data_IF_393241171822
#
_entry.id   IF_393241171822
#
_cell.length_a   1.000
_cell.length_b   1.000
_cell.length_c   1.000
_cell.angle_alpha   90.00
_cell.angle_beta   90.00
_cell.angle_gamma   90.00
#
_symmetry.space_group_name_H-M   'P 1'
#
loop_
_entity.id
_entity.type
_entity.pdbx_description
1 polymer ?
#
# COMPACT_ATOMS: atom_id res chain seq x y z
N UNK A 1 -4.45 -25.37 -15.48
CA UNK A 1 -4.74 -26.04 -16.89
C UNK A 1 -6.38 -26.29 -17.69
N UNK A 2 -7.00 -27.47 -17.15
CA UNK A 2 -7.95 -27.38 -18.26
C UNK A 2 -9.49 -26.61 -17.57
N UNK A 3 -8.91 -26.62 -16.05
CA UNK A 3 -10.28 -25.70 -15.41
C UNK A 3 -9.76 -23.91 -15.76
N UNK A 4 -8.68 -23.80 -15.69
CA UNK A 4 -8.48 -22.46 -16.06
C UNK A 4 -8.98 -21.81 -17.73
N UNK A 5 -8.46 -22.74 -18.61
CA UNK A 5 -9.15 -22.88 -19.66
C UNK A 5 -10.43 -23.07 -20.43
N UNK A 6 -11.23 -23.46 -19.58
CA UNK A 6 -13.16 -23.86 -19.29
C UNK A 6 -13.31 -22.33 -18.55
N UNK A 7 -12.78 -21.70 -17.53
CA UNK A 7 -13.13 -20.81 -17.12
C UNK A 7 -12.96 -19.50 -18.24
N UNK A 8 -12.02 -19.35 -18.61
CA UNK A 8 -11.71 -18.79 -19.97
C UNK A 8 -12.72 -18.23 -21.00
N UNK A 9 -12.92 -19.34 -21.42
CA UNK A 9 -14.01 -19.83 -22.48
C UNK A 9 -15.38 -19.52 -21.78
N UNK A 10 -15.83 -19.85 -20.86
CA UNK A 10 -17.24 -19.41 -20.29
C UNK A 10 -17.54 -17.94 -19.92
N UNK A 11 -15.78 -17.30 -19.76
CA UNK A 11 -15.79 -15.73 -19.67
C UNK A 11 -16.27 -15.03 -21.13
N UNK A 12 -14.78 -15.52 -22.12
CA UNK A 12 -15.24 -15.08 -23.05
C UNK A 12 -16.74 -15.43 -23.58
N UNK A 13 -17.42 -16.07 -23.34
CA UNK A 13 -18.75 -16.64 -24.01
C UNK A 13 -19.76 -15.53 -23.29
N UNK A 14 -19.45 -15.21 -22.26
CA UNK A 14 -20.69 -14.52 -21.57
C UNK A 14 -20.21 -13.02 -22.13
N UNK A 15 -19.00 -12.31 -22.47
CA UNK A 15 -18.84 -11.31 -22.71
C UNK A 15 -19.03 -11.04 -24.13
N UNK A 16 -19.38 -11.60 -25.02
CA UNK A 16 -19.54 -11.40 -26.20
C UNK A 16 -21.10 -10.94 -26.29
N UNK A 17 -21.51 -9.72 -26.94
CA UNK A 17 -22.40 -9.05 -27.18
C UNK A 17 -23.46 -8.90 -28.16
N UNK A 18 -24.61 -9.09 -28.10
CA UNK A 18 -25.55 -9.33 -29.33
C UNK A 18 -24.99 -8.74 -30.64
N UNK A 19 -25.45 -9.14 -31.85
CA UNK A 19 -26.17 -10.15 -31.82
C UNK A 19 -25.76 -11.51 -32.06
N UNK A 20 -24.38 -11.43 -32.13
CA UNK A 20 -23.35 -13.09 -31.63
C UNK A 20 -23.40 -13.67 -30.56
N UNK A 21 -23.35 -12.83 -29.39
CA UNK A 21 -23.63 -13.06 -27.45
C UNK A 21 -24.61 -13.61 -26.95
N UNK A 22 -24.72 -13.98 -25.88
CA UNK A 22 -25.63 -14.77 -25.20
C UNK A 22 -26.49 -13.10 -24.39
N UNK A 23 -28.02 -13.04 -24.54
CA UNK A 23 -28.24 -12.06 -23.79
C UNK A 23 -29.21 -12.88 -22.52
N UNK A 24 -29.34 -14.16 -22.48
CA UNK A 24 -30.44 -14.57 -21.51
C UNK A 24 -30.51 -16.41 -21.53
N UNK A 25 -30.25 -16.96 -19.99
CA UNK A 25 -30.32 -18.46 -19.72
C UNK A 25 -31.48 -18.62 -19.44
N UNK A 26 -32.17 -19.83 -19.51
CA UNK A 26 -33.46 -20.38 -18.90
C UNK A 26 -33.01 -21.74 -17.65
N UNK A 27 -31.22 -22.27 -17.73
CA UNK A 27 -31.04 -23.09 -16.93
C UNK A 27 -29.22 -23.34 -16.57
N UNK A 28 -28.84 -23.31 -15.53
CA UNK A 28 -27.44 -23.90 -15.68
C UNK A 28 -26.97 -25.34 -14.76
N UNK A 29 -27.03 -26.05 -15.50
CA UNK A 29 -27.05 -27.59 -14.95
C UNK A 29 -25.66 -28.30 -14.27
N UNK A 30 -25.68 -28.31 -12.82
CA UNK A 30 -25.07 -29.17 -12.20
C UNK A 30 -24.74 -30.46 -12.72
N UNK A 31 -23.95 -31.07 -13.01
CA UNK A 31 -24.06 -33.01 -13.81
C UNK A 31 -23.39 -33.59 -12.79
N UNK A 32 -23.66 -34.64 -12.19
CA UNK A 32 -23.16 -35.48 -10.85
C UNK A 32 -23.65 -36.92 -11.26
N UNK A 33 -22.66 -37.77 -11.37
CA UNK A 33 -23.14 -39.40 -10.51
C UNK A 33 -23.97 -39.29 -9.86
N UNK A 34 -25.07 -40.18 -9.83
CA UNK A 34 -25.94 -40.16 -8.65
C UNK A 34 -25.44 -40.59 -7.67
N UNK A 35 -24.19 -41.64 -7.55
CA UNK A 35 -23.55 -42.17 -6.91
C UNK A 35 -22.74 -41.79 -6.08
N UNK A 36 -22.66 -40.17 -6.57
CA UNK A 36 -21.44 -39.45 -6.15
C UNK A 36 -21.43 -38.91 -4.26
N UNK A 37 -20.49 -39.71 -4.01
CA UNK A 37 -20.04 -39.23 -2.48
C UNK A 37 -19.85 -38.25 -1.55
N UNK A 38 -19.08 -37.86 -2.71
CA UNK A 38 -17.86 -36.82 -2.29
C UNK A 38 -17.19 -36.49 -3.55
N UNK A 39 -16.98 -34.62 -3.29
CA UNK A 39 -16.95 -33.61 -4.37
C UNK A 39 -14.83 -33.99 -4.39
N UNK A 40 -14.10 -34.09 -5.37
CA UNK A 40 -12.90 -33.46 -5.31
C UNK A 40 -12.89 -32.30 -5.17
N UNK A 41 -11.37 -32.01 -4.60
CA UNK A 41 -11.13 -30.75 -4.38
C UNK A 41 -10.89 -29.53 -5.88
N UNK A 42 -10.39 -30.65 -7.26
CA UNK A 42 -11.10 -29.96 -8.76
C UNK A 42 -12.16 -29.76 -8.61
N UNK A 43 -13.43 -30.42 -8.43
CA UNK A 43 -14.71 -30.56 -8.53
C UNK A 43 -15.06 -29.26 -7.76
N UNK A 44 -14.60 -29.43 -6.95
CA UNK A 44 -15.32 -27.94 -5.90
C UNK A 44 -14.57 -26.56 -6.28
N UNK A 45 -13.92 -26.79 -6.83
CA UNK A 45 -13.02 -25.47 -7.60
C UNK A 45 -13.67 -24.91 -8.68
N UNK A 46 -14.14 -25.90 -9.60
CA UNK A 46 -14.76 -25.39 -11.27
C UNK A 46 -16.20 -25.29 -10.74
N UNK A 47 -16.81 -25.82 -9.67
CA UNK A 47 -18.47 -25.32 -9.08
C UNK A 47 -18.11 -23.92 -8.60
N UNK A 48 -17.23 -23.56 -7.32
CA UNK A 48 -16.78 -22.68 -7.04
C UNK A 48 -16.81 -21.10 -8.20
N UNK A 49 -15.30 -21.97 -9.07
CA UNK A 49 -15.47 -20.58 -10.06
C UNK A 49 -16.25 -20.65 -11.07
N UNK A 50 -16.96 -21.45 -11.30
CA UNK A 50 -17.86 -20.98 -12.66
C UNK A 50 -19.62 -20.73 -11.76
N UNK A 51 -19.72 -20.13 -10.46
CA UNK A 51 -20.58 -19.65 -9.62
C UNK A 51 -20.52 -17.94 -9.46
N UNK A 52 -18.73 -17.95 -9.50
CA UNK A 52 -18.12 -16.56 -9.44
C UNK A 52 -18.52 -15.85 -11.29
N UNK A 53 -18.67 -16.42 -11.80
CA UNK A 53 -19.17 -15.83 -12.78
C UNK A 53 -20.67 -15.33 -13.19
N UNK A 54 -21.35 -15.72 -12.21
CA UNK A 54 -22.65 -15.43 -12.22
C UNK A 54 -22.91 -14.39 -11.24
N UNK A 55 -24.34 -13.24 -12.16
CA UNK A 55 -25.03 -12.96 -10.64
C UNK A 55 -25.92 -13.35 -10.35
N UNK A 56 -25.95 -12.72 -8.84
CA UNK A 56 -27.32 -13.07 -7.76
C UNK A 56 -28.36 -13.55 -8.04
N UNK A 57 -29.13 -12.78 -9.68
CA UNK A 57 -30.38 -13.29 -9.83
C UNK A 57 -30.25 -14.64 -10.13
N UNK A 58 -28.92 -14.89 -11.27
CA UNK A 58 -29.44 -16.21 -11.52
C UNK A 58 -29.63 -17.53 -10.78
N UNK A 59 -29.20 -17.18 -9.14
CA UNK A 59 -29.54 -18.30 -7.89
C UNK A 59 -30.18 -19.29 -8.39
N UNK A 60 -31.69 -19.07 -8.79
CA UNK A 60 -32.69 -19.62 -8.92
C UNK A 60 -32.84 -20.78 -10.30
N UNK A 61 -31.64 -20.11 -11.30
CA UNK A 61 -31.30 -21.31 -12.46
C UNK A 61 -30.60 -22.35 -12.20
N UNK A 62 -29.91 -22.33 -10.80
CA UNK A 62 -29.38 -23.40 -10.81
C UNK A 62 -30.34 -24.97 -10.50
N UNK A 63 -29.98 -26.06 -11.72
CA UNK A 63 -30.58 -26.99 -11.07
C UNK A 63 -29.43 -28.39 -11.79
N UNK A 64 -29.83 -29.35 -10.58
CA UNK A 64 -28.99 -30.59 -10.56
C UNK A 64 -29.19 -31.57 -11.58
N UNK A 65 -28.50 -32.24 -12.52
CA UNK A 65 -28.65 -32.66 -13.16
C UNK A 65 -27.81 -34.35 -12.55
N UNK A 66 -28.72 -35.43 -12.50
CA UNK A 66 -27.53 -36.86 -11.74
C UNK A 66 -27.63 -37.71 -13.07
N UNK A 67 -26.36 -37.91 -13.48
CA UNK A 67 -25.91 -39.29 -14.28
C UNK A 67 -26.04 -40.15 -13.99
N UNK A 68 -26.27 -41.67 -14.47
CA UNK A 68 -25.99 -42.88 -13.91
C UNK A 68 -27.18 -43.07 -12.89
N UNK A 69 -28.25 -42.89 -12.79
CA UNK A 69 -29.44 -42.84 -11.53
C UNK A 69 -30.31 -44.12 -12.32
N UNK A 70 -29.67 -45.59 -12.13
CA UNK A 70 -30.30 -46.52 -12.48
C UNK A 70 -31.64 -47.04 -11.63
N UNK A 71 -32.08 -46.03 -10.49
CA UNK A 71 -33.00 -46.00 -9.59
C UNK A 71 -32.76 -46.65 -8.30
N UNK A 72 -31.73 -46.37 -8.00
CA UNK A 72 -30.82 -46.44 -6.71
C UNK A 72 -30.92 -44.88 -6.18
N UNK A 73 -31.08 -45.38 -4.73
CA UNK A 73 -30.48 -44.24 -3.47
C UNK A 73 -29.80 -43.49 -3.93
N UNK A 74 -30.19 -42.12 -4.90
CA UNK A 74 -29.27 -40.49 -5.06
C UNK A 74 -29.11 -39.79 -3.55
N UNK A 75 -29.19 -40.23 -2.21
CA UNK A 75 -29.35 -39.58 -1.66
C UNK A 75 -27.69 -39.31 -1.12
N UNK A 76 -27.00 -40.50 -1.67
CA UNK A 76 -25.15 -39.87 -1.44
C UNK A 76 -24.62 -38.35 -2.34
N UNK A 77 -25.19 -38.39 -3.92
CA UNK A 77 -24.89 -37.21 -4.43
C UNK A 77 -26.05 -35.94 -3.55
N UNK A 78 -27.48 -36.02 -3.42
CA UNK A 78 -28.25 -35.00 -2.71
C UNK A 78 -26.91 -34.48 -1.57
N UNK A 79 -26.53 -35.62 -0.68
CA UNK A 79 -25.54 -35.28 0.51
C UNK A 79 -24.53 -34.36 0.31
N UNK A 80 -23.71 -34.77 -0.56
CA UNK A 80 -22.71 -34.20 -1.07
C UNK A 80 -22.40 -32.87 -1.79
N UNK A 81 -23.79 -32.50 -2.18
CA UNK A 81 -24.36 -31.18 -2.76
C UNK A 81 -24.56 -30.52 -1.75
N UNK A 82 -25.11 -30.90 -1.09
CA UNK A 82 -25.48 -30.22 0.32
C UNK A 82 -24.52 -29.88 1.08
N UNK A 83 -23.65 -30.96 1.82
CA UNK A 83 -22.29 -30.24 2.01
C UNK A 83 -21.33 -29.76 1.38
N UNK A 84 -21.00 -29.77 0.28
CA UNK A 84 -20.24 -28.75 -0.20
C UNK A 84 -20.95 -27.32 -0.41
N UNK A 85 -22.43 -26.74 -0.07
CA UNK A 85 -22.69 -25.86 -0.31
C UNK A 85 -23.15 -25.09 -1.35
N UNK A 86 -23.34 -26.12 -2.44
CA UNK A 86 -23.83 -25.98 -3.95
C UNK A 86 -25.77 -25.46 -3.65
N UNK A 87 -25.86 -24.62 -4.34
CA UNK A 87 -27.63 -24.43 -4.53
C UNK A 87 -28.13 -24.84 -6.04
N UNK A 88 -29.25 -25.19 -5.78
CA UNK A 88 -29.98 -25.77 -7.20
C UNK A 88 -31.26 -25.93 -5.92
N UNK A 89 -32.38 -25.43 -7.53
CA UNK A 89 -33.58 -24.88 -7.29
C UNK A 89 -34.40 -26.41 -7.89
N UNK A 90 -34.12 -27.31 -8.67
CA UNK A 90 -34.64 -28.69 -9.15
C UNK A 90 -33.60 -29.65 -9.55
N UNK A 91 -33.95 -30.66 -9.63
CA UNK A 91 -33.35 -31.98 -9.73
C UNK A 91 -33.36 -32.79 -10.75
N UNK A 92 -32.93 -33.43 -11.33
CA UNK A 92 -33.49 -34.09 -12.46
C UNK A 92 -32.37 -35.33 -12.21
N UNK A 93 -33.20 -36.70 -12.58
CA UNK A 93 -32.23 -37.66 -12.68
C UNK A 93 -32.19 -38.64 -14.22
N UNK A 94 -31.19 -38.57 -14.70
CA UNK A 94 -30.74 -39.76 -15.57
C UNK A 94 -30.36 -40.63 -15.67
N UNK A 95 -30.88 -41.89 -16.43
CA UNK A 95 -30.12 -43.14 -16.35
C UNK A 95 -29.64 -43.00 -18.28
N UNK A 96 -28.26 -42.88 -18.54
CA UNK A 96 -27.74 -43.32 -19.60
C UNK A 96 -27.55 -45.18 -19.85
N UNK A 97 -27.88 -46.02 -19.15
CA UNK A 97 -27.37 -46.75 -19.55
C UNK A 97 -27.98 -48.06 -20.43
N UNK A 98 -29.07 -47.43 -21.01
CA UNK A 98 -30.33 -47.69 -22.15
C UNK A 98 -29.89 -46.82 -23.22
N UNK A 99 -29.14 -45.67 -23.31
CA UNK A 99 -28.39 -45.33 -24.81
C UNK A 99 -27.22 -46.32 -25.19
N UNK A 100 -26.56 -46.78 -24.83
CA UNK A 100 -25.90 -47.87 -25.39
C UNK A 100 -26.13 -49.30 -25.00
N UNK A 101 -27.27 -49.61 -25.29
CA UNK A 101 -27.82 -50.94 -24.47
C UNK A 101 -28.18 -51.95 -26.33
N UNK A 102 -28.09 -52.77 -26.42
CA UNK A 102 -29.18 -53.69 -27.15
C UNK A 102 -30.53 -53.52 -26.59
N UNK A 103 -31.49 -53.34 -27.74
CA UNK A 103 -33.08 -53.42 -27.26
C UNK A 103 -33.69 -54.94 -26.95
N UNK A 104 -32.52 -55.94 -26.82
CA UNK A 104 -33.67 -57.12 -26.25
C UNK A 104 -33.67 -57.33 -25.28
N UNK A 105 -32.74 -56.77 -24.24
CA UNK A 105 -33.58 -56.70 -22.89
C UNK A 105 -34.06 -56.04 -21.97
N UNK A 106 -35.44 -57.36 -21.68
CA UNK A 106 -36.37 -56.06 -20.52
C UNK A 106 -35.84 -55.01 -19.42
N UNK A 107 -34.56 -55.20 -18.87
CA UNK A 107 -34.44 -54.46 -18.11
C UNK A 107 -33.98 -53.14 -18.86
N UNK A 108 -33.18 -53.17 -20.05
CA UNK A 108 -32.88 -51.69 -21.17
C UNK A 108 -34.30 -51.10 -21.18
N UNK A 109 -35.24 -52.12 -21.92
CA UNK A 109 -36.43 -51.10 -22.31
C UNK A 109 -37.20 -50.17 -21.07
N UNK A 110 -36.67 -50.74 -20.18
CA UNK A 110 -37.38 -50.17 -18.75
C UNK A 110 -36.65 -49.23 -18.29
N UNK A 111 -35.03 -49.60 -18.65
CA UNK A 111 -34.44 -47.99 -18.21
C UNK A 111 -34.42 -47.10 -19.71
N UNK A 112 -34.89 -47.34 -20.82
CA UNK A 112 -35.25 -46.38 -21.65
C UNK A 112 -36.07 -45.63 -21.86
N UNK A 113 -37.56 -46.33 -21.01
CA UNK A 113 -39.05 -45.75 -20.75
C UNK A 113 -38.75 -44.66 -19.59
N UNK A 114 -37.44 -44.93 -18.61
CA UNK A 114 -37.65 -44.13 -17.35
C UNK A 114 -36.89 -42.90 -17.76
N UNK A 115 -35.72 -42.93 -18.63
CA UNK A 115 -35.37 -42.15 -19.46
C UNK A 115 -35.94 -41.01 -19.91
N UNK A 116 -36.72 -41.72 -20.98
CA UNK A 116 -37.80 -41.05 -21.76
C UNK A 116 -38.54 -40.02 -21.07
N UNK A 117 -39.05 -40.43 -19.68
CA UNK A 117 -40.07 -39.89 -18.86
C UNK A 117 -39.14 -38.65 -18.16
N UNK A 118 -37.97 -39.00 -17.55
CA UNK A 118 -37.29 -38.21 -16.99
C UNK A 118 -36.76 -36.81 -17.80
N UNK A 119 -36.55 -37.23 -19.25
CA UNK A 119 -35.68 -36.41 -19.78
C UNK A 119 -37.61 -35.22 -20.65
N UNK A 120 -38.69 -35.97 -20.63
CA UNK A 120 -39.66 -35.19 -20.78
C UNK A 120 -40.12 -34.13 -19.65
N UNK A 121 -39.86 -34.53 -18.48
CA UNK A 121 -39.96 -33.85 -17.40
C UNK A 121 -38.98 -32.47 -17.13
N UNK A 122 -38.14 -32.84 -17.65
CA UNK A 122 -36.64 -31.68 -17.57
C UNK A 122 -37.14 -30.98 -19.10
N UNK A 123 -37.33 -31.43 -19.96
CA UNK A 123 -37.94 -30.10 -20.98
C UNK A 123 -38.92 -29.50 -20.66
N UNK A 124 -39.91 -29.77 -20.52
CA UNK A 124 -41.25 -29.57 -20.02
C UNK A 124 -40.90 -28.46 -18.91
N UNK A 125 -40.21 -28.69 -17.89
CA UNK A 125 -40.15 -27.23 -16.77
C UNK A 125 -39.24 -26.88 -17.32
N UNK A 126 -37.85 -26.82 -18.44
CA UNK A 126 -36.97 -26.06 -18.76
C UNK A 126 -38.24 -24.64 -19.91
N UNK A 127 -39.16 -25.60 -20.79
CA UNK A 127 -39.88 -24.48 -21.60
C UNK A 127 -41.13 -23.80 -20.83
N UNK A 128 -41.12 -24.54 -19.61
CA UNK A 128 -41.84 -23.22 -19.03
C UNK A 128 -40.97 -22.15 -18.15
N UNK A 129 -40.00 -22.49 -17.79
CA UNK A 129 -39.02 -21.52 -17.49
C UNK A 129 -38.96 -20.09 -18.02
N UNK A 130 -39.22 -18.94 -17.21
CA UNK A 130 -38.42 -17.83 -18.24
C UNK A 130 -37.30 -18.07 -17.96
N UNK A 131 -36.53 -17.24 -19.19
CA UNK A 131 -34.92 -16.21 -19.57
C UNK A 131 -34.90 -15.34 -18.16
N UNK A 132 -33.80 -15.85 -17.97
CA UNK A 132 -32.61 -14.82 -17.18
C UNK A 132 -32.11 -14.18 -17.73
N UNK A 133 -32.06 -12.43 -18.19
CA UNK A 133 -31.02 -11.43 -18.37
C UNK A 133 -29.64 -11.92 -18.09
N UNK A 134 -28.62 -11.51 -18.98
CA UNK A 134 -27.22 -11.57 -18.18
C UNK A 134 -26.68 -10.22 -17.96
N UNK A 135 -27.31 -9.53 -18.28
CA UNK A 135 -26.73 -8.31 -17.53
C UNK A 135 -25.58 -7.91 -16.05
N UNK A 136 -26.82 -8.33 -15.17
CA UNK A 136 -25.85 -8.73 -14.04
C UNK A 136 -24.85 -9.30 -14.12
N UNK A 137 -24.92 -10.39 -14.64
CA UNK A 137 -23.52 -11.17 -15.20
C UNK A 137 -22.28 -10.47 -15.63
N UNK A 138 -22.90 -10.31 -16.92
CA UNK A 138 -21.69 -8.86 -17.45
C UNK A 138 -20.98 -8.12 -16.39
N UNK A 139 -21.42 -7.24 -15.66
CA UNK A 139 -21.72 -6.52 -14.50
C UNK A 139 -20.53 -7.30 -13.38
N UNK A 140 -20.50 -8.78 -13.26
CA UNK A 140 -19.96 -9.41 -12.38
C UNK A 140 -18.38 -9.38 -12.95
N UNK A 141 -18.83 -9.41 -14.17
CA UNK A 141 -17.35 -9.99 -15.31
C UNK A 141 -16.13 -8.73 -14.94
N UNK A 142 -17.13 -7.84 -15.62
CA UNK A 142 -16.63 -6.57 -15.76
C UNK A 142 -16.12 -5.99 -14.19
N UNK A 143 -17.00 -5.82 -13.19
CA UNK A 143 -16.05 -5.77 -11.88
C UNK A 143 -14.72 -6.67 -11.32
N UNK A 144 -15.14 -7.81 -11.34
CA UNK A 144 -13.84 -8.97 -11.37
C UNK A 144 -13.12 -8.75 -11.98
N UNK A 145 -13.05 -8.24 -13.35
CA UNK A 145 -12.02 -7.76 -14.25
C UNK A 145 -11.21 -6.44 -13.68
N UNK A 146 -11.73 -5.63 -13.13
CA UNK A 146 -11.31 -4.87 -12.15
C UNK A 146 -10.70 -4.59 -11.21
N UNK A 147 -10.96 -5.63 -10.38
CA UNK A 147 -10.73 -5.83 -9.09
C UNK A 147 -9.52 -6.60 -9.78
N UNK A 148 -9.35 -7.66 -10.33
CA UNK A 148 -7.65 -8.17 -10.86
C UNK A 148 -6.55 -7.29 -11.36
N UNK A 149 -6.92 -6.33 -12.19
CA UNK A 149 -6.47 -5.19 -13.04
C UNK A 149 -6.19 -4.45 -11.05
N UNK A 150 -6.66 -3.91 -10.24
CA UNK A 150 -6.39 -3.42 -9.25
C UNK A 150 -5.37 -3.71 -8.43
N UNK A 151 -5.90 -5.12 -8.07
CA UNK A 151 -4.64 -5.96 -6.71
C UNK A 151 -3.60 -6.06 -7.66
N UNK A 152 -3.34 -6.45 -9.33
CA UNK A 152 -2.16 -6.10 -10.00
C UNK A 152 -1.25 -4.84 -9.73
N UNK A 153 -1.61 -3.80 -10.03
CA UNK A 153 -1.31 -2.43 -10.08
C UNK A 153 -0.82 -2.86 -8.04
N UNK A 154 -1.43 -2.33 -7.15
CA UNK A 154 -1.00 -2.10 -5.90
C UNK A 154 0.14 -3.00 -5.62
N UNK A 155 -0.49 -4.48 -6.35
CA UNK A 155 1.32 -5.17 -6.29
C UNK A 155 2.56 -4.64 -6.45
N UNK A 156 2.33 -3.74 -7.35
CA UNK A 156 3.38 -3.67 -8.04
C UNK A 156 3.91 -1.82 -7.54
N UNK A 157 2.85 -1.52 -7.04
CA UNK A 157 3.17 0.03 -6.03
C UNK A 157 3.53 -0.72 -5.27
N UNK A 158 3.42 -1.46 -4.32
CA UNK A 158 3.85 -1.96 -2.76
C UNK A 158 5.29 -2.44 -3.22
N UNK A 159 5.97 -3.15 -4.06
CA UNK A 159 7.05 -2.99 -4.47
C UNK A 159 8.04 -2.25 -4.80
N UNK A 160 7.30 -0.77 -5.58
CA UNK A 160 7.83 0.20 -5.78
C UNK A 160 8.42 0.83 -4.44
N UNK A 161 7.22 1.24 -3.73
CA UNK A 161 7.15 2.01 -2.28
C UNK A 161 8.12 1.61 -1.54
N UNK A 162 8.02 -0.16 -1.44
CA UNK A 162 9.53 -0.91 -0.74
C UNK A 162 10.23 -0.72 -1.16
N UNK A 163 11.31 -0.63 -2.54
CA UNK A 163 12.03 -0.39 -2.91
C UNK A 163 12.58 1.39 -2.56
N UNK A 164 11.59 2.34 -2.87
CA UNK A 164 12.22 3.50 -2.31
C UNK A 164 12.47 3.73 -0.82
N UNK A 165 12.02 2.79 -0.03
CA UNK A 165 11.82 2.79 1.43
C UNK A 165 13.39 2.33 1.78
N UNK A 166 14.01 1.02 0.77
CA UNK A 166 14.84 0.84 0.74
C UNK A 166 16.61 1.59 0.65
N UNK A 167 15.70 2.61 -0.59
CA UNK A 167 16.83 3.68 -1.38
C UNK A 167 16.93 4.76 0.31
N UNK A 168 15.68 5.02 0.66
CA UNK A 168 15.86 5.77 2.22
C UNK A 168 16.87 5.54 3.22
N UNK A 169 16.84 3.96 3.75
CA UNK A 169 17.19 3.46 4.28
C UNK A 169 19.14 3.46 3.90
N UNK A 170 19.48 3.08 2.64
CA UNK A 170 20.75 3.67 2.52
C UNK A 170 20.85 4.72 2.98
N UNK A 171 20.79 5.45 1.45
CA UNK A 171 21.06 6.93 1.99
C UNK A 171 20.96 7.28 3.66
N UNK A 172 20.16 7.01 4.39
CA UNK A 172 20.25 7.76 5.55
C UNK A 172 21.83 7.11 6.41
N UNK A 173 22.14 5.96 5.74
CA UNK A 173 23.26 5.43 6.62
C UNK A 173 24.51 6.12 6.25
N UNK A 174 24.07 6.17 4.52
CA UNK A 174 25.62 7.18 4.10
C UNK A 174 25.38 8.93 5.18
N UNK A 175 24.45 9.07 5.32
CA UNK A 175 24.54 10.68 5.91
C UNK A 175 24.85 10.48 7.21
N UNK A 176 24.81 9.81 7.84
CA UNK A 176 25.24 9.52 9.20
C UNK A 176 26.77 9.26 9.25
N UNK A 177 27.41 8.67 7.73
CA UNK A 177 28.59 8.67 7.81
C UNK A 177 29.32 9.76 7.46
N UNK A 178 28.82 10.52 6.11
CA UNK A 178 29.06 12.08 6.28
C UNK A 178 28.90 13.05 7.14
N UNK A 179 28.01 13.18 8.60
CA UNK A 179 28.13 13.49 9.63
C UNK A 179 29.32 13.38 10.26
N UNK A 180 29.88 12.39 10.86
CA UNK A 180 31.15 11.97 11.47
C UNK A 180 32.19 12.61 10.91
N UNK A 181 32.14 12.09 9.10
CA UNK A 181 33.78 12.45 8.43
C UNK A 181 33.52 14.08 8.47
N UNK A 182 32.11 15.10 8.52
CA UNK A 182 31.98 16.37 9.06
C UNK A 182 32.61 16.99 10.03
N UNK A 183 32.62 15.99 11.10
CA UNK A 183 32.33 16.57 12.74
C UNK A 183 34.15 16.26 13.25
N UNK A 184 34.60 15.54 12.13
CA UNK A 184 36.30 14.96 12.07
C UNK A 184 37.01 16.54 11.68
N UNK A 185 36.40 17.30 10.55
CA UNK A 185 36.97 18.52 9.75
C UNK A 185 36.68 19.46 10.48
N UNK A 186 36.12 19.50 11.44
CA UNK A 186 35.54 20.94 11.70
C UNK A 186 36.73 21.37 13.60
N UNK A 187 37.10 23.18 13.29
CA UNK A 187 37.78 22.86 14.38
C UNK A 187 37.16 23.79 15.71
N UNK A 188 37.26 23.70 16.21
CA UNK A 188 36.40 24.89 17.44
C UNK A 188 37.32 25.92 17.67
N UNK A 189 37.15 27.28 17.32
CA UNK A 189 38.34 28.45 16.96
C UNK A 189 37.29 29.43 17.86
N UNK A 190 37.79 30.38 18.87
CA UNK A 190 37.23 31.54 18.76
C UNK A 190 37.59 32.51 17.95
N UNK A 191 36.14 33.29 17.85
CA UNK A 191 35.78 34.50 17.06
C UNK A 191 35.18 35.35 17.31
N UNK A 192 35.40 36.56 16.84
CA UNK A 192 35.28 37.71 17.01
C UNK A 192 33.71 38.50 16.20
N UNK A 193 32.61 38.49 17.09
CA UNK A 193 31.46 38.94 16.31
C UNK A 193 31.43 40.58 17.01
N UNK A 194 30.76 40.94 16.11
CA UNK A 194 30.68 42.80 16.26
C UNK A 194 29.00 42.90 15.98
N UNK A 195 28.55 42.76 17.65
CA UNK A 195 27.20 43.08 18.13
C UNK A 195 26.77 44.65 17.90
N UNK A 196 26.16 45.09 16.93
CA UNK A 196 25.14 46.27 16.95
C UNK A 196 24.49 46.81 18.08
N UNK A 197 24.36 47.65 18.99
CA UNK A 197 23.74 48.68 19.61
C UNK A 197 22.78 49.37 19.78
N UNK A 198 21.19 48.94 19.81
CA UNK A 198 20.18 50.10 19.38
C UNK A 198 20.50 51.36 20.11
N UNK A 199 20.32 51.16 21.53
CA UNK A 199 20.04 51.88 22.62
C UNK A 199 21.30 52.40 23.60
N UNK A 200 22.08 51.11 24.02
CA UNK A 200 23.27 50.77 24.45
C UNK A 200 24.31 51.57 24.05
N UNK A 201 25.66 51.94 24.72
CA UNK A 201 27.29 52.27 24.34
C UNK A 201 27.76 51.02 24.47
N UNK A 202 29.07 50.61 23.84
CA UNK A 202 29.90 50.15 24.59
C UNK A 202 31.31 51.11 24.45
N UNK A 203 32.59 50.91 25.55
CA UNK A 203 33.75 51.32 25.37
C UNK A 203 34.65 50.20 24.80
N UNK A 204 35.23 50.54 23.51
CA UNK A 204 36.07 49.41 22.84
C UNK A 204 37.16 50.02 22.21
N UNK A 205 38.09 49.33 22.80
CA UNK A 205 39.54 49.31 22.94
C UNK A 205 40.07 49.15 21.49
N UNK A 206 40.42 50.30 20.80
CA UNK A 206 41.33 49.54 19.72
C UNK A 206 42.80 49.41 18.99
N UNK A 207 43.44 49.34 20.65
CA UNK A 207 44.65 48.24 20.43
C UNK A 207 44.77 46.87 20.90
N UNK A 208 43.51 46.47 21.44
CA UNK A 208 43.54 45.28 22.23
C UNK A 208 42.73 44.46 21.05
N UNK A 209 42.93 44.62 19.54
CA UNK A 209 41.79 43.69 18.75
C UNK A 209 40.89 44.34 19.23
N UNK A 210 40.17 45.23 18.68
CA UNK A 210 38.79 46.01 19.26
C UNK A 210 38.22 44.96 20.05
N UNK A 211 38.70 44.61 21.37
CA UNK A 211 37.73 43.92 22.85
C UNK A 211 37.19 45.19 23.45
N UNK A 212 35.96 44.54 23.83
CA UNK A 212 34.98 45.46 24.62
C UNK A 212 34.91 45.43 26.06
N UNK A 213 35.93 47.01 26.61
CA UNK A 213 36.26 46.89 27.96
C UNK A 213 35.11 47.06 29.27
N UNK A 214 33.82 48.15 28.81
CA UNK A 214 32.62 48.34 29.39
C UNK A 214 31.76 48.05 28.87
N UNK A 215 30.97 47.31 29.13
CA UNK A 215 29.38 47.40 28.18
C UNK A 215 28.56 46.99 29.80
N UNK A 216 27.23 47.63 29.83
CA UNK A 216 27.13 48.97 28.93
C UNK A 216 27.74 49.75 29.66
N UNK A 217 28.34 51.15 28.58
CA UNK A 217 29.19 51.85 29.27
C UNK A 217 28.47 53.03 29.71
N UNK A 218 28.83 53.06 31.37
CA UNK A 218 28.82 54.40 32.15
C UNK A 218 29.76 55.67 32.06
N UNK A 219 28.67 55.92 31.24
CA UNK A 219 29.41 57.46 31.04
C UNK A 219 28.12 58.54 31.35
N UNK A 220 29.18 59.71 31.73
CA UNK A 220 28.33 60.74 32.13
C UNK A 220 28.01 61.52 30.76
N UNK A 221 26.83 62.18 31.06
CA UNK A 221 26.40 63.56 29.96
C UNK A 221 27.65 64.09 29.45
N UNK A 222 28.81 64.23 29.70
CA UNK A 222 30.09 65.27 29.15
C UNK A 222 30.30 64.22 27.77
N UNK A 223 30.10 62.70 27.81
CA UNK A 223 30.46 61.66 27.38
C UNK A 223 31.90 61.36 27.43
N UNK A 224 32.85 61.99 28.20
CA UNK A 224 34.43 61.46 28.26
C UNK A 224 34.68 60.08 29.06
N UNK A 225 35.04 59.41 27.39
CA UNK A 225 35.82 58.30 28.09
C UNK A 225 36.50 58.51 29.40
N UNK A 226 37.28 59.12 29.93
CA UNK A 226 37.78 58.99 31.20
C UNK A 226 36.87 58.83 32.75
N UNK A 227 35.90 59.22 32.33
CA UNK A 227 34.73 59.08 33.63
C UNK A 227 34.54 57.98 33.37
N UNK A 228 34.52 57.05 32.31
CA UNK A 228 33.83 55.37 32.74
C UNK A 228 34.82 54.42 33.36
N UNK A 229 33.30 53.52 33.67
CA UNK A 229 33.93 52.47 34.79
C UNK A 229 35.43 51.95 34.75
N UNK A 230 35.49 51.84 33.25
CA UNK A 230 36.67 50.94 33.01
C UNK A 230 38.17 51.45 33.03
N UNK A 231 37.89 53.08 32.85
CA UNK A 231 39.39 53.79 33.16
C UNK A 231 39.79 54.30 34.15
N UNK A 232 40.65 53.67 35.11
CA UNK A 232 40.84 54.27 36.86
C UNK A 232 41.28 55.43 36.62
N UNK A 233 40.96 56.18 37.30
CA UNK A 233 41.89 57.77 37.81
C UNK A 233 42.82 57.50 38.58
N UNK A 234 43.94 58.73 38.27
CA UNK A 234 45.28 58.57 38.84
C UNK A 234 46.24 57.38 38.55
N UNK A 235 46.02 56.78 37.82
CA UNK A 235 46.70 55.72 36.68
C UNK A 235 47.27 55.92 35.38
N UNK A 236 47.44 57.24 35.38
CA UNK A 236 47.36 57.99 33.83
C UNK A 236 46.86 57.53 33.31
N UNK A 237 45.68 57.20 33.56
CA UNK A 237 44.13 57.19 32.74
C UNK A 237 44.58 55.72 32.08
N UNK A 238 44.89 54.17 32.78
CA UNK A 238 44.62 53.02 31.82
C UNK A 238 43.72 52.63 32.36
N UNK A 239 43.05 51.40 31.37
CA UNK A 239 41.85 50.78 31.11
C UNK A 239 42.33 49.66 32.14
N UNK A 240 41.35 49.04 33.27
CA UNK A 240 41.39 48.27 34.57
C UNK A 240 41.57 47.00 33.94
N UNK A 241 40.92 46.52 32.06
CA UNK A 241 40.60 45.22 31.66
C UNK A 241 41.37 45.23 30.61
N UNK A 242 42.28 45.92 29.80
CA UNK A 242 43.22 45.83 28.64
C UNK A 242 44.58 46.85 28.87
N UNK A 243 44.54 47.52 30.10
CA UNK A 243 45.99 48.52 30.68
C UNK A 243 46.48 49.13 29.21
N UNK A 244 45.94 49.27 28.44
CA UNK A 244 46.23 50.17 27.57
C UNK A 244 45.59 51.67 27.97
N UNK A 245 46.36 53.06 27.68
CA UNK A 245 45.78 54.53 27.20
C UNK A 245 43.86 54.41 27.30
N UNK A 246 43.49 55.20 27.66
CA UNK A 246 41.83 55.69 27.62
C UNK A 246 42.25 56.43 26.33
N UNK A 247 43.05 56.70 25.67
CA UNK A 247 43.32 57.45 24.34
C UNK A 247 42.86 56.82 22.93
N UNK A 248 43.01 54.99 23.68
CA UNK A 248 42.97 54.44 22.61
C UNK A 248 41.33 53.68 22.79
N UNK A 249 40.99 54.15 23.81
CA UNK A 249 39.49 54.06 23.83
C UNK A 249 38.62 54.56 23.00
N UNK A 250 37.08 53.78 22.60
CA UNK A 250 36.11 55.20 22.24
C UNK A 250 34.94 54.49 22.14
N UNK A 251 33.88 55.37 22.79
CA UNK A 251 32.25 54.99 22.95
C UNK A 251 31.66 55.43 21.70
N UNK A 252 31.68 53.39 21.70
CA UNK A 252 30.86 53.11 20.02
C UNK A 252 29.12 52.30 20.56
N UNK A 253 28.52 52.64 19.58
CA UNK A 253 27.19 51.65 19.09
C UNK A 253 27.21 50.00 19.01
N UNK A 254 28.50 49.56 19.19
CA UNK A 254 28.68 48.87 19.06
C UNK A 254 29.79 47.69 20.10
N UNK A 255 29.74 46.55 20.54
CA UNK A 255 30.40 45.84 21.37
C UNK A 255 31.11 44.08 20.87
N UNK A 256 32.10 43.95 20.60
CA UNK A 256 32.84 43.14 20.39
C UNK A 256 32.46 41.58 21.94
N UNK A 257 32.40 40.47 20.71
CA UNK A 257 31.74 39.24 21.52
C UNK A 257 32.93 38.45 21.54
N UNK A 258 33.53 37.62 21.79
CA UNK A 258 33.86 36.62 21.56
C UNK A 258 33.07 35.31 22.02
N UNK A 259 32.75 34.77 20.65
CA UNK A 259 32.37 33.19 20.51
C UNK A 259 33.08 32.19 19.88
N UNK A 260 32.93 30.93 20.77
CA UNK A 260 33.62 29.60 20.42
C UNK A 260 32.24 29.44 19.20
N UNK A 261 32.82 29.06 18.11
CA UNK A 261 32.15 28.71 17.03
C UNK A 261 32.85 27.59 16.22
N UNK A 262 32.44 26.42 15.42
CA UNK A 262 33.15 25.92 14.44
C UNK A 262 33.06 26.27 13.19
N UNK A 263 34.55 25.73 12.58
CA UNK A 263 34.75 26.11 11.42
C UNK A 263 35.54 24.86 10.75
N UNK A 264 35.16 25.23 9.28
CA UNK A 264 35.90 23.99 8.68
C UNK A 264 37.09 23.89 8.25
N UNK A 265 38.18 23.02 8.52
CA UNK A 265 39.63 22.99 8.14
C UNK A 265 39.45 23.05 6.28
N UNK A 266 40.18 23.96 6.14
CA UNK A 266 40.30 24.15 4.35
C UNK A 266 39.31 23.49 3.69
N UNK A 267 39.46 23.95 2.21
CA UNK A 267 38.48 23.91 1.08
C UNK A 267 37.78 22.18 1.39
N UNK A 268 38.67 21.48 1.83
CA UNK A 268 37.73 19.74 2.01
C UNK A 268 37.32 19.72 3.29
N UNK A 269 37.28 20.27 4.05
CA UNK A 269 35.71 20.47 5.26
C UNK A 269 34.63 21.34 4.38
N UNK A 270 35.03 22.54 3.63
CA UNK A 270 33.74 23.33 2.99
C UNK A 270 33.30 22.01 2.36
N UNK A 271 34.06 21.27 1.17
CA UNK A 271 32.89 20.40 -0.05
C UNK A 271 32.66 19.41 0.78
N UNK A 272 32.88 18.65 2.30
CA UNK A 272 32.39 17.62 3.11
C UNK A 272 31.15 18.24 3.30
N UNK A 273 30.96 19.64 3.90
CA UNK A 273 29.48 20.37 4.36
C UNK A 273 28.53 20.13 3.23
N UNK A 274 29.00 20.79 1.96
CA UNK A 274 28.29 21.16 0.99
C UNK A 274 27.49 19.88 0.16
N UNK A 275 28.63 18.66 0.23
CA UNK A 275 27.55 17.10 -0.19
C UNK A 275 27.12 16.63 1.05
N UNK A 276 26.95 16.77 2.66
CA UNK A 276 25.89 16.84 3.53
C UNK A 276 24.55 16.91 3.19
N UNK A 277 24.94 18.69 2.88
CA UNK A 277 23.51 19.25 2.93
C UNK A 277 22.85 18.87 1.18
N UNK A 278 23.78 18.37 0.14
CA UNK A 278 22.80 18.07 -0.99
C UNK A 278 22.47 16.69 -0.70
N UNK A 279 23.13 15.88 0.57
CA UNK A 279 22.41 14.77 0.49
C UNK A 279 21.53 14.41 1.55
N UNK A 280 21.35 15.57 2.47
CA UNK A 280 20.34 16.25 2.86
C UNK A 280 19.13 16.23 2.48
N UNK A 281 19.50 17.02 1.14
CA UNK A 281 18.22 17.54 0.61
C UNK A 281 17.55 16.25 -0.27
N UNK A 282 18.65 15.60 -0.98
CA UNK A 282 17.85 14.23 -1.72
C UNK A 282 16.99 13.57 -1.10
N UNK A 283 17.31 13.15 0.62
CA UNK A 283 16.63 12.48 1.32
C UNK A 283 15.42 13.14 1.70
N UNK A 284 15.30 14.29 1.84
CA UNK A 284 14.03 15.09 1.83
C UNK A 284 13.24 14.64 0.86
N UNK A 285 13.80 14.93 -0.50
CA UNK A 285 12.81 14.64 -2.06
C UNK A 285 12.31 13.83 -1.84
N UNK A 286 12.83 12.31 -1.26
CA UNK A 286 13.01 10.78 -1.18
C UNK A 286 11.42 10.37 0.02
N UNK A 287 11.97 11.21 1.13
CA UNK A 287 10.97 10.70 1.94
C UNK A 287 9.35 11.57 1.67
N UNK A 288 9.75 12.56 0.86
CA UNK A 288 8.18 13.16 0.27
C UNK A 288 7.89 12.61 -0.40
N UNK A 289 8.57 11.70 -1.73
CA UNK A 289 7.93 10.96 -2.77
C UNK A 289 7.54 9.86 -1.90
N UNK A 290 7.89 9.25 -1.02
CA UNK A 290 7.54 7.94 -0.36
C UNK A 290 6.53 8.01 0.40
N UNK A 291 6.31 9.39 0.94
CA UNK A 291 4.83 9.51 1.56
C UNK A 291 3.50 9.90 0.67
N UNK A 292 4.11 10.17 -0.18
CA UNK A 292 3.05 10.80 -1.23
C UNK A 292 2.70 9.35 -2.07
N UNK A 293 3.01 8.52 -2.82
CA UNK A 293 3.04 7.33 -2.87
C UNK A 293 2.44 6.18 -1.81
N UNK A 294 2.70 6.54 -0.43
CA UNK A 294 1.61 6.00 0.44
C UNK A 294 0.44 6.69 0.54
N UNK A 295 0.25 7.27 0.24
CA UNK A 295 -1.03 8.15 0.23
C UNK A 295 -1.89 7.51 -1.05
N UNK A 296 -1.12 7.48 -2.41
CA UNK A 296 -1.75 6.93 -3.42
C UNK A 296 -2.59 5.61 -3.83
N UNK A 297 -1.16 4.77 -2.92
CA UNK A 297 -1.06 3.51 -2.28
C UNK A 297 -2.91 3.36 -1.70
N UNK A 298 -3.04 3.98 -0.08
CA UNK A 298 -4.28 4.44 0.93
C UNK A 298 -5.46 4.58 -0.43
N UNK A 299 -5.62 5.19 -1.57
CA UNK A 299 -6.39 5.71 -2.73
C UNK A 299 -6.80 4.22 -2.83
N UNK A 300 -6.11 3.97 -3.72
CA UNK A 300 -6.12 2.49 -4.66
C UNK A 300 -6.74 1.24 -4.17
N UNK A 301 -5.97 1.14 -2.66
CA UNK A 301 -6.79 0.27 -1.52
C UNK A 301 -8.21 0.48 -1.51
N UNK A 302 -8.45 1.64 -1.60
CA UNK A 302 -10.25 1.70 -0.86
C UNK A 302 -10.72 1.36 -2.50
N UNK A 303 -10.41 2.01 -4.17
CA UNK A 303 -11.06 1.44 -4.73
C UNK A 303 -11.50 0.39 -5.03
N UNK A 304 -10.31 -1.04 -4.72
CA UNK A 304 -10.42 -2.31 -4.93
C UNK A 304 -11.38 -2.82 -3.61
N UNK A 305 -11.72 -2.23 -2.21
CA UNK A 305 -12.23 -2.64 -1.47
C UNK A 305 -13.56 -2.14 -2.01
N UNK A 306 -14.06 -1.14 -2.66
CA UNK A 306 -15.37 -0.14 -3.24
C UNK A 306 -15.85 -1.58 -3.84
N UNK A 307 -14.67 -2.36 -5.07
CA UNK A 307 -15.06 -3.29 -5.87
C UNK A 307 -15.66 -4.78 -5.70
N UNK A 308 -15.03 -4.95 -4.04
CA UNK A 308 -14.92 -5.92 -3.58
C UNK A 308 -16.61 -6.32 -2.99
N UNK A 309 -16.87 -4.66 -2.15
CA UNK A 309 -17.91 -4.26 -1.70
C UNK A 309 -19.14 -4.82 -3.00
N UNK A 310 -19.05 -3.89 -3.97
CA UNK A 310 -19.93 -4.15 -5.04
C UNK A 310 -20.05 -5.89 -5.79
N UNK A 311 -19.30 -6.30 -5.82
CA UNK A 311 -19.18 -7.84 -6.14
C UNK A 311 -19.92 -8.62 -4.71
N UNK A 312 -20.18 -8.12 -3.55
CA UNK A 312 -20.74 -8.67 -2.39
C UNK A 312 -22.23 -8.67 -2.79
N UNK A 313 -22.71 -7.04 -3.59
CA UNK A 313 -23.83 -7.21 -3.87
C UNK A 313 -24.47 -8.31 -5.02
N UNK A 314 -24.01 -7.91 -6.16
CA UNK A 314 -24.06 -8.18 -7.15
C UNK A 314 -23.68 -9.83 -7.48
N UNK A 315 -22.42 -10.51 -7.43
CA UNK A 315 -21.75 -11.89 -7.35
C UNK A 315 -23.07 -12.55 -6.47
N UNK A 316 -23.37 -14.28 -7.72
CA UNK A 316 -23.79 -15.29 -6.74
C UNK A 316 -22.36 -16.15 -6.23
N UNK A 317 -21.19 -15.69 -5.94
CA UNK A 317 -20.10 -16.25 -5.01
C UNK A 317 -19.31 -15.04 -5.07
N UNK A 318 -19.59 -14.13 -4.00
CA UNK A 318 -18.66 -12.72 -3.77
C UNK A 318 -17.17 -13.03 -3.82
N UNK A 319 -16.74 -13.94 -2.96
CA UNK A 319 -15.28 -13.95 -2.41
C UNK A 319 -14.51 -14.12 -3.81
N UNK A 320 -13.37 -12.57 -3.84
CA UNK A 320 -12.61 -12.72 -5.00
C UNK A 320 -11.53 -13.59 -5.38
N UNK A 321 -11.04 -13.98 -4.06
CA UNK A 321 -9.71 -14.73 -4.53
C UNK A 321 -9.97 -16.15 -4.70
N UNK A 322 -8.89 -17.09 -4.92
CA UNK A 322 -8.86 -18.38 -5.07
C UNK A 322 -9.40 -19.62 -3.93
N UNK A 323 -9.77 -20.49 -4.33
CA UNK A 323 -10.10 -21.12 -3.05
C UNK A 323 -8.59 -21.42 -2.37
N UNK A 324 -8.81 -21.57 -1.33
CA UNK A 324 -7.63 -22.11 -0.24
C UNK A 324 -7.00 -23.81 -0.68
N UNK A 325 -8.16 -24.64 -0.07
CA UNK A 325 -8.53 -25.98 -0.38
C UNK A 325 -7.94 -26.04 -1.98
N UNK A 326 -7.84 -25.37 -2.65
CA UNK A 326 -7.54 -25.68 -4.07
C UNK A 326 -5.69 -25.45 -4.40
N UNK A 327 -5.88 -24.04 -3.73
CA UNK A 327 -4.51 -23.98 -3.79
C UNK A 327 -3.38 -25.21 -3.28
N UNK A 328 -3.69 -25.53 -2.26
CA UNK A 328 -3.32 -26.69 -1.08
C UNK A 328 -3.11 -28.37 -1.77
N UNK A 329 -4.11 -28.40 -2.68
CA UNK A 329 -4.28 -29.51 -3.50
C UNK A 329 -3.19 -29.52 -4.71
N UNK A 330 -3.37 -28.38 -5.13
CA UNK A 330 -2.38 -28.04 -6.24
C UNK A 330 -0.74 -28.34 -6.01
N UNK A 331 -0.54 -27.75 -4.53
CA UNK A 331 0.74 -27.74 -3.52
C UNK A 331 0.96 -29.55 -3.75
N UNK A 332 0.01 -30.06 -3.18
CA UNK A 332 -0.04 -31.72 -2.76
C UNK A 332 0.20 -32.52 -4.04
N UNK A 333 -0.53 -32.25 -5.03
CA UNK A 333 -0.40 -33.10 -6.13
C UNK A 333 0.63 -32.73 -6.98
N UNK A 334 1.28 -31.31 -6.92
CA UNK A 334 3.08 -31.34 -7.66
C UNK A 334 3.77 -32.03 -7.01
N UNK A 335 3.73 -32.37 -5.14
CA UNK A 335 4.40 -33.23 -4.52
C UNK A 335 4.50 -34.33 -4.80
N UNK A 336 3.12 -35.20 -4.98
CA UNK A 336 2.97 -36.49 -5.44
C UNK A 336 3.58 -36.68 -6.86
N UNK A 337 3.40 -35.70 -7.78
CA UNK A 337 3.61 -36.23 -9.09
C UNK A 337 5.25 -36.02 -8.96
N UNK A 338 5.86 -35.04 -9.00
CA UNK A 338 7.42 -35.13 -8.67
C UNK A 338 7.87 -35.16 -10.09
N UNK A 339 7.25 -34.24 -10.71
CA UNK A 339 7.58 -33.70 -12.34
C UNK A 339 8.85 -33.13 -12.19
N UNK A 340 9.92 -32.98 -13.23
CA UNK A 340 10.36 -32.54 -13.33
C UNK A 340 10.03 -30.45 -13.01
N UNK A 341 10.64 -29.58 -12.54
CA UNK A 341 10.48 -28.21 -12.46
C UNK A 341 9.24 -28.29 -10.87
N UNK A 342 9.08 -29.27 -10.62
CA UNK A 342 7.51 -29.54 -9.29
C UNK A 342 8.16 -28.70 -8.18
N UNK A 343 9.50 -28.26 -7.73
CA UNK A 343 9.95 -27.91 -6.66
C UNK A 343 9.95 -25.99 -6.61
N UNK A 344 9.84 -25.66 -8.16
CA UNK A 344 9.63 -24.32 -8.48
C UNK A 344 8.15 -24.15 -8.86
N UNK A 345 7.38 -25.16 -8.61
CA UNK A 345 5.72 -24.65 -9.15
C UNK A 345 5.31 -24.65 -7.70
N UNK A 346 5.57 -25.59 -6.94
CA UNK A 346 5.22 -25.06 -5.27
C UNK A 346 5.39 -23.91 -4.96
N UNK A 347 6.76 -23.58 -4.67
CA UNK A 347 7.58 -22.40 -4.66
C UNK A 347 6.48 -21.42 -5.48
N UNK A 348 6.07 -21.23 -6.51
CA UNK A 348 5.44 -20.21 -6.95
C UNK A 348 3.86 -20.17 -6.33
N UNK A 349 3.22 -21.52 -6.00
CA UNK A 349 2.16 -21.69 -5.63
C UNK A 349 1.99 -21.80 -3.86
N UNK A 350 3.24 -21.56 -3.12
CA UNK A 350 3.06 -20.97 -1.72
C UNK A 350 3.32 -19.58 -2.22
N UNK A 351 3.90 -19.04 -3.12
CA UNK A 351 3.53 -17.20 -3.31
C UNK A 351 2.18 -17.04 -3.31
N UNK A 352 1.41 -17.78 -4.29
CA UNK A 352 -0.03 -17.34 -4.27
C UNK A 352 -0.50 -17.43 -3.18
N UNK A 353 -0.07 -18.56 -2.27
CA UNK A 353 -1.16 -18.76 -0.97
C UNK A 353 -0.76 -17.48 0.41
N UNK A 354 0.73 -16.92 -0.18
CA UNK A 354 0.96 -15.64 0.85
C UNK A 354 -0.21 -14.51 0.30
N UNK A 355 0.17 -14.58 -0.96
CA UNK A 355 -0.93 -13.11 -1.29
C UNK A 355 -2.05 -13.54 -1.45
N UNK A 356 -2.87 -14.32 -1.42
CA UNK A 356 -3.90 -14.53 -1.03
C UNK A 356 -4.38 -13.78 0.39
N UNK A 357 -3.54 -14.55 1.38
CA UNK A 357 -3.88 -13.83 3.18
C UNK A 357 -3.66 -12.68 2.96
N UNK A 358 -3.03 -12.13 2.65
CA UNK A 358 -2.12 -10.39 2.42
C UNK A 358 -3.44 -9.69 2.14
N UNK A 359 -3.86 -10.02 0.80
CA UNK A 359 -5.10 -9.60 0.10
C UNK A 359 -6.32 -9.94 0.80
N UNK A 360 -6.40 -10.96 0.92
CA UNK A 360 -7.66 -11.25 2.49
C UNK A 360 -7.75 -10.07 3.23
N UNK A 361 -6.46 -10.26 4.32
CA UNK A 361 -6.59 -8.67 5.47
C UNK A 361 -6.88 -7.52 4.75
N UNK A 362 -6.34 -6.88 3.94
CA UNK A 362 -6.16 -5.37 3.20
C UNK A 362 -7.68 -5.63 2.83
N UNK A 363 -8.39 -6.18 2.65
CA UNK A 363 -9.75 -6.02 1.60
C UNK A 363 -10.83 -6.47 2.88
N UNK A 364 -10.23 -7.32 3.74
CA UNK A 364 -11.54 -7.37 5.36
C UNK A 364 -11.21 -6.21 6.38
N UNK A 365 -10.10 -5.55 6.32
CA UNK A 365 -9.81 -4.71 7.60
C UNK A 365 -10.64 -3.41 7.02
N UNK A 366 -11.29 -2.84 7.99
CA UNK A 366 -12.51 -1.61 8.31
C UNK A 366 -11.37 -0.90 7.07
N UNK A 367 -11.70 -0.13 6.66
CA UNK A 367 -10.74 0.68 5.83
C UNK A 367 -10.56 2.17 6.74
N UNK A 368 -11.02 2.12 7.96
CA UNK A 368 -10.35 2.82 9.32
C UNK A 368 -9.29 2.67 9.68
N UNK A 369 -8.59 1.44 9.36
CA UNK A 369 -7.37 1.10 9.71
C UNK A 369 -6.00 1.22 9.14
N UNK A 370 -5.92 1.23 7.65
CA UNK A 370 -5.26 1.57 6.45
C UNK A 370 -4.10 2.23 6.74
N UNK A 371 -4.13 3.29 7.73
CA UNK A 371 -2.92 3.84 8.47
C UNK A 371 -1.57 2.79 8.99
N UNK A 372 -2.29 1.66 9.14
CA UNK A 372 -1.35 0.98 10.23
C UNK A 372 -0.37 0.00 9.26
N UNK A 373 -1.08 -0.15 8.11
CA UNK A 373 -0.32 -1.98 7.32
C UNK A 373 0.93 -1.33 6.46
N UNK A 374 1.40 -0.05 6.17
CA UNK A 374 2.54 0.05 6.31
C UNK A 374 3.33 0.74 7.07
N UNK A 375 4.66 0.57 7.26
CA UNK A 375 5.32 0.90 8.03
C UNK A 375 5.54 2.68 8.37
N UNK A 376 5.12 3.53 9.01
CA UNK A 376 4.71 5.26 9.13
C UNK A 376 6.32 5.58 8.38
N UNK A 377 6.95 5.89 7.61
CA UNK A 377 7.97 6.57 7.06
C UNK A 377 8.71 6.96 8.28
N UNK A 378 7.99 7.36 9.06
CA UNK A 378 9.05 7.92 10.40
C UNK A 378 9.16 6.73 11.30
N UNK A 379 8.43 5.40 11.27
CA UNK A 379 8.85 4.87 12.22
C UNK A 379 10.24 3.85 11.70
N UNK A 380 10.43 4.06 10.07
CA UNK A 380 11.63 3.68 9.68
C UNK A 380 12.78 4.18 9.78
N UNK A 381 12.83 6.15 9.63
CA UNK A 381 13.49 6.80 10.29
C UNK A 381 13.47 6.75 11.11
N UNK A 382 12.95 6.46 12.46
CA UNK A 382 13.70 6.02 13.83
C UNK A 382 14.04 5.10 14.01
N UNK A 383 13.99 4.22 13.36
CA UNK A 383 14.53 2.79 13.74
C UNK A 383 15.95 3.00 13.28
N UNK A 384 16.20 3.61 12.28
CA UNK A 384 17.37 4.24 11.35
C UNK A 384 18.05 5.02 12.57
N UNK A 385 17.46 5.64 13.88
CA UNK A 385 18.24 6.79 14.50
C UNK A 385 17.90 8.14 13.62
N UNK A 386 17.67 7.99 13.50
CA UNK A 386 17.50 9.76 12.31
C UNK A 386 16.06 10.55 12.73
N UNK A 387 16.56 10.99 14.18
CA UNK A 387 15.39 12.25 14.63
C UNK A 387 14.67 12.91 13.50
N UNK A 388 13.73 12.81 12.92
CA UNK A 388 12.50 13.48 12.00
C UNK A 388 12.08 14.50 12.47
N UNK A 389 11.96 15.21 13.80
CA UNK A 389 11.13 15.67 14.68
C UNK A 389 12.04 17.61 14.43
N UNK A 390 13.50 17.49 14.26
CA UNK A 390 14.40 18.39 13.68
C UNK A 390 13.98 18.34 12.28
N UNK A 391 13.94 17.42 11.75
CA UNK A 391 13.96 17.81 9.78
C UNK A 391 12.45 18.38 9.55
N UNK A 392 11.21 17.48 10.11
CA UNK A 392 10.12 18.03 9.86
C UNK A 392 10.13 19.53 10.44
N UNK A 393 10.51 19.88 11.62
CA UNK A 393 10.69 21.64 11.93
C UNK A 393 11.62 22.12 10.90
N UNK A 394 12.68 21.99 10.27
CA UNK A 394 13.40 22.72 9.31
C UNK A 394 12.61 22.57 7.64
N UNK A 395 11.55 20.90 7.98
CA UNK A 395 10.84 20.84 6.69
C UNK A 395 9.68 22.29 7.06
N UNK A 396 9.23 22.39 7.97
CA UNK A 396 7.88 23.13 7.95
C UNK A 396 8.60 24.91 8.07
N UNK A 397 9.44 25.16 8.80
CA UNK A 397 10.39 26.33 9.18
C UNK A 397 11.96 26.85 9.15
N UNK A 398 12.29 25.84 8.45
CA UNK A 398 13.54 25.64 7.52
C UNK A 398 14.28 27.57 6.66
N UNK A 399 15.17 27.94 6.74
CA UNK A 399 15.65 29.05 5.54
C UNK A 399 15.25 28.53 4.40
N UNK A 400 14.27 28.54 3.77
CA UNK A 400 14.15 28.02 1.75
C UNK A 400 14.87 28.86 1.07
N UNK A 401 15.89 28.67 0.51
CA UNK A 401 16.23 29.14 -0.64
C UNK A 401 15.21 28.56 -1.88
N UNK A 402 14.51 29.73 -2.68
CA UNK A 402 13.48 30.01 -3.44
C UNK A 402 13.50 28.67 -4.36
N UNK A 403 14.46 27.77 -4.39
CA UNK A 403 14.16 26.44 -5.65
C UNK A 403 13.42 25.31 -5.49
N UNK A 404 12.53 25.49 -4.24
CA UNK A 404 11.45 24.28 -3.99
C UNK A 404 9.85 24.52 -4.13
N UNK A 405 9.65 23.88 -5.22
CA UNK A 405 8.08 24.58 -5.83
C UNK A 405 7.02 24.26 -4.87
N UNK A 406 6.74 25.65 -4.20
CA UNK A 406 5.30 25.81 -3.00
C UNK A 406 4.48 25.07 -3.88
N UNK A 407 4.31 24.92 -4.79
CA UNK A 407 3.02 24.30 -5.46
C UNK A 407 3.20 22.74 -4.88
N UNK A 408 3.82 21.86 -4.30
CA UNK A 408 3.88 20.75 -3.54
C UNK A 408 3.40 20.56 -2.05
N UNK A 409 3.85 21.44 -1.34
CA UNK A 409 3.32 21.83 0.09
C UNK A 409 1.83 22.02 -0.28
N UNK A 410 1.24 22.70 -1.06
CA UNK A 410 -0.59 22.98 -1.01
C UNK A 410 -0.97 22.29 -1.44
N UNK A 411 -0.26 21.09 -2.46
CA UNK A 411 -0.85 19.86 -2.92
C UNK A 411 -0.81 18.96 -1.68
N UNK A 412 -0.13 18.66 -0.59
CA UNK A 412 0.15 18.08 0.63
C UNK A 412 -1.32 18.45 1.36
N UNK A 413 -1.45 19.85 1.76
CA UNK A 413 -2.57 20.24 2.61
C UNK A 413 -3.93 20.15 1.93
N UNK A 414 -4.02 20.48 0.20
CA UNK A 414 -5.61 19.90 -0.10
C UNK A 414 -5.31 18.39 0.31
N UNK A 415 -4.91 17.56 0.08
CA UNK A 415 -4.53 16.09 -0.26
C UNK A 415 -5.31 15.36 1.38
N UNK A 416 -4.59 16.15 2.45
CA UNK A 416 -4.92 16.10 3.84
C UNK A 416 -6.76 16.64 4.20
N UNK A 417 -6.87 17.80 3.88
CA UNK A 417 -8.65 17.78 3.83
C UNK A 417 -9.49 17.22 3.40
N UNK A 418 -9.30 17.59 2.41
CA UNK A 418 -9.88 15.60 1.42
C UNK A 418 -10.33 14.43 2.16
N UNK A 419 -9.11 14.10 3.15
CA UNK A 419 -9.10 12.75 3.80
C UNK A 419 -9.74 13.24 5.17
N UNK A 420 -9.32 14.42 5.48
CA UNK A 420 -9.78 14.55 6.85
C UNK A 420 -12.17 15.11 6.84
N UNK A 421 -12.15 15.50 5.41
CA UNK A 421 -13.59 15.78 5.18
C UNK A 421 -14.68 14.07 5.16
N UNK A 422 -13.84 13.40 4.58
CA UNK A 422 -14.62 12.37 4.30
C UNK A 422 -14.78 11.26 5.56
N UNK A 423 -13.98 11.46 6.77
CA UNK A 423 -13.70 10.92 8.36
C UNK A 423 -14.78 11.21 9.08
N UNK A 424 -15.59 12.69 8.38
CA UNK A 424 -16.48 13.34 9.57
C UNK A 424 -17.83 13.24 8.65
N UNK A 425 -18.46 12.78 7.94
CA UNK A 425 -19.73 12.36 7.53
C UNK A 425 -19.69 10.38 7.68
N UNK A 426 -19.70 10.09 8.54
CA UNK A 426 -20.64 8.41 8.74
C UNK A 426 -20.81 8.11 10.25
#
# INVERSE_FOLDING_TARGET
>A
MIAEHLLLQLREFFEVCAPHGLDSIHAVGYVLPASTTRLTAAQKYIFYAVTQLFGIDTKEKFVLLLSFSDGQDVSPAINTVKSSKLFYRERYNFNNSALYACNEDCMQKMFWVMGQKNNKMFLESLGNEASISLDLTKEVLVERGALAKALKNLQEDIQGVSSKICDLQEQCRELKKKELEVSQTMDVVEDWFKIHLEKEKAINCSNCKQTTCEYPATISKSKDIKESKCIRPGTKFKCKKCRCSWKTHRLEAKRYEVRTISKCKGVEGVVKVAEKRQLKSQLRLLAMSIRRSQVELVCRIQEAHATKIRLKEISLNPDPLPLEEYIEFLIQAEKKNSQAGFLRRIEQLEQVKQVRKVWKEILDEKVSGTYSVFPDVMSVLKREGIDFQSLESELLHGDWDDETPRGMIETFKTLFKRLGKNSKKK
#
